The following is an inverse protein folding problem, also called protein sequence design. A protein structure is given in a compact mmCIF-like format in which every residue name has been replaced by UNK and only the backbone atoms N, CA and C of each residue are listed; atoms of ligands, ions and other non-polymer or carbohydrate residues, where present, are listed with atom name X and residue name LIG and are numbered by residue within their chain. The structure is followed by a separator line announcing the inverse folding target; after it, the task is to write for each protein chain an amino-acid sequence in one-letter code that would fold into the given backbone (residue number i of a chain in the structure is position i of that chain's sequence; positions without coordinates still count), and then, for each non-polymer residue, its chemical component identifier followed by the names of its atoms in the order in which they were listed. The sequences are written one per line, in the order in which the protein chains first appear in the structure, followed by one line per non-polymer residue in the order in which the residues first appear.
data_IF_941510171406
#
_entry.id   IF_941510171406
#
_cell.length_a   1.000
_cell.length_b   1.000
_cell.length_c   1.000
_cell.angle_alpha   90.00
_cell.angle_beta   90.00
_cell.angle_gamma   90.00
#
_symmetry.space_group_name_H-M   'P 1'
#
loop_
_entity.id
_entity.type
_entity.pdbx_description
1 polymer ?
#
# COMPACT_ATOMS: atom_id res chain seq x y z
N UNK A 1 13.55 -15.42 8.38
CA UNK A 1 14.44 -14.50 8.78
C UNK A 1 14.42 -13.91 9.99
N UNK A 2 15.76 -13.66 10.68
CA UNK A 2 15.39 -13.24 12.34
C UNK A 2 15.52 -12.09 12.17
N UNK A 3 13.99 -11.35 13.35
CA UNK A 3 14.10 -11.19 14.45
C UNK A 3 14.67 -9.18 14.64
N UNK A 4 13.81 -8.37 14.36
CA UNK A 4 14.33 -6.84 15.24
C UNK A 4 14.00 -6.66 16.62
N UNK A 5 14.24 -6.90 17.23
CA UNK A 5 13.94 -6.25 18.93
C UNK A 5 14.14 -5.29 19.05
N UNK A 6 13.51 -4.16 19.48
CA UNK A 6 13.36 -3.35 20.44
C UNK A 6 14.80 -1.97 20.45
N UNK A 7 13.85 -0.95 20.80
CA UNK A 7 14.86 0.34 22.31
C UNK A 7 13.40 1.37 22.27
N UNK A 8 12.81 0.80 23.56
CA UNK A 8 12.89 1.97 24.89
C UNK A 8 12.45 2.91 24.43
N UNK A 9 11.57 3.19 25.37
CA UNK A 9 10.91 4.28 25.79
C UNK A 9 11.49 5.32 26.98
N UNK A 10 12.35 6.42 26.89
CA UNK A 10 12.50 7.16 28.33
C UNK A 10 11.42 7.92 28.50
N UNK A 11 10.51 7.83 30.00
CA UNK A 11 10.12 9.08 30.48
C UNK A 11 11.17 9.69 31.01
N UNK A 12 11.48 10.84 31.18
CA UNK A 12 11.73 11.75 32.31
C UNK A 12 10.51 12.56 33.14
N UNK A 13 10.48 11.87 34.26
CA UNK A 13 9.79 12.51 35.54
C UNK A 13 10.85 13.68 36.49
N UNK A 14 10.42 14.65 36.52
CA UNK A 14 10.83 15.55 37.32
C UNK A 14 10.38 15.81 39.04
N UNK A 15 11.26 15.91 39.76
CA UNK A 15 10.85 15.79 40.81
C UNK A 15 11.91 16.95 41.55
N UNK A 16 11.13 17.80 42.10
CA UNK A 16 11.57 19.32 42.61
C UNK A 16 11.82 19.13 44.30
N UNK A 17 12.63 19.29 44.48
CA UNK A 17 12.95 19.37 46.72
C UNK A 17 13.32 21.11 46.58
N UNK A 18 12.93 21.75 47.51
CA UNK A 18 12.79 22.61 47.82
C UNK A 18 13.94 22.81 49.30
N UNK A 19 14.88 23.60 49.04
CA UNK A 19 16.12 23.95 49.84
C UNK A 19 16.44 25.08 50.14
N UNK A 20 16.22 26.13 51.17
CA UNK A 20 16.90 27.31 50.83
C UNK A 20 18.30 26.78 51.50
N UNK A 21 19.33 28.32 50.50
CA UNK A 21 20.58 28.36 50.88
C UNK A 21 20.79 29.88 50.44
N UNK A 22 21.60 30.47 51.56
CA UNK A 22 21.39 32.34 51.68
C UNK A 22 23.33 32.26 51.15
N UNK A 23 23.09 32.52 49.59
CA UNK A 23 24.97 33.24 49.64
C UNK A 23 24.82 34.68 48.53
N UNK A 24 25.90 35.44 48.19
CA UNK A 24 25.69 36.66 47.95
C UNK A 24 24.85 37.01 46.64
N UNK A 25 24.92 38.26 45.94
CA UNK A 25 24.47 38.70 44.95
C UNK A 25 25.87 38.57 43.94
N UNK A 26 26.09 37.55 43.24
CA UNK A 26 26.42 37.36 41.94
C UNK A 26 25.13 37.23 40.36
N UNK A 27 26.57 37.79 39.44
CA UNK A 27 25.94 38.76 38.28
C UNK A 27 24.39 38.20 38.03
N UNK A 28 23.60 38.76 37.22
CA UNK A 28 22.54 38.09 36.47
C UNK A 28 22.46 36.59 35.78
N UNK A 29 22.13 35.64 36.69
CA UNK A 29 22.08 34.18 35.84
C UNK A 29 21.19 34.14 34.49
N UNK A 30 21.43 34.38 33.73
CA UNK A 30 21.27 34.79 31.57
C UNK A 30 20.54 32.99 31.82
N UNK A 31 19.48 33.24 32.03
CA UNK A 31 18.77 31.51 32.04
C UNK A 31 19.58 30.69 31.22
N UNK A 32 20.07 29.47 31.19
CA UNK A 32 20.82 28.88 30.27
C UNK A 32 19.68 28.44 29.30
N UNK A 33 19.63 28.80 27.87
CA UNK A 33 18.71 28.44 26.87
C UNK A 33 18.14 26.98 27.40
N UNK A 34 17.27 26.34 26.98
CA UNK A 34 16.43 25.32 27.72
C UNK A 34 16.57 24.32 26.35
N UNK A 35 17.48 24.91 25.27
CA UNK A 35 17.99 24.11 24.38
C UNK A 35 18.84 24.84 23.38
N UNK A 36 19.58 23.44 23.25
CA UNK A 36 21.36 23.78 22.38
C UNK A 36 21.22 23.56 20.45
N UNK A 37 22.22 23.36 19.85
CA UNK A 37 22.27 23.18 18.48
C UNK A 37 22.78 21.81 18.38
N UNK A 38 22.78 21.04 19.97
CA UNK A 38 23.32 19.55 19.77
C UNK A 38 21.87 19.15 19.73
N UNK A 39 20.66 19.90 20.19
CA UNK A 39 19.30 19.10 20.08
C UNK A 39 18.14 19.58 18.68
N UNK A 40 18.50 20.49 18.00
CA UNK A 40 18.39 20.70 16.59
C UNK A 40 19.17 19.57 15.77
N UNK A 41 20.37 19.30 16.37
CA UNK A 41 21.73 18.57 15.37
C UNK A 41 20.47 16.76 15.01
N UNK A 42 20.29 16.60 16.55
CA UNK A 42 19.46 15.56 16.47
C UNK A 42 17.48 15.90 15.58
N UNK A 43 17.48 16.62 16.02
CA UNK A 43 15.77 16.69 14.61
C UNK A 43 16.12 16.61 13.47
N UNK A 44 17.42 17.14 13.13
CA UNK A 44 17.87 17.15 11.78
C UNK A 44 18.89 16.33 11.07
N UNK A 45 19.19 15.24 11.98
CA UNK A 45 19.30 13.60 11.94
C UNK A 45 18.35 13.13 11.76
N UNK A 46 17.27 12.60 12.44
CA UNK A 46 16.24 11.83 12.51
C UNK A 46 14.94 12.34 12.18
N UNK A 47 14.37 13.50 12.24
CA UNK A 47 13.59 14.24 11.64
C UNK A 47 12.69 13.71 9.94
N UNK A 48 12.00 13.77 9.57
CA UNK A 48 11.53 14.25 8.53
C UNK A 48 11.30 14.82 7.38
N UNK A 49 11.23 14.89 5.94
CA UNK A 49 12.18 16.10 5.44
C UNK A 49 11.68 17.43 5.97
N UNK A 50 10.15 17.76 6.57
CA UNK A 50 9.62 18.83 7.02
C UNK A 50 11.13 19.63 8.57
N UNK A 51 10.40 18.73 9.27
CA UNK A 51 11.45 18.80 10.46
C UNK A 51 13.07 19.34 10.40
N UNK A 52 13.66 17.92 9.00
CA UNK A 52 15.06 18.60 8.78
C UNK A 52 15.27 19.93 8.24
N UNK A 53 14.40 20.32 7.70
CA UNK A 53 14.14 21.79 6.25
C UNK A 53 14.80 22.75 7.35
N UNK A 54 13.41 22.78 8.20
CA UNK A 54 13.42 23.74 9.48
C UNK A 54 14.51 23.27 10.44
N UNK A 55 15.36 22.65 10.96
CA UNK A 55 16.00 22.47 11.69
C UNK A 55 17.19 23.08 10.85
N UNK A 56 17.80 22.38 9.85
CA UNK A 56 18.97 23.33 9.00
C UNK A 56 18.83 24.46 9.09
N UNK A 57 17.91 25.64 9.05
CA UNK A 57 17.35 26.47 9.07
C UNK A 57 18.03 27.47 10.52
N UNK A 58 17.55 26.53 11.14
CA UNK A 58 17.57 26.91 13.14
C UNK A 58 18.62 26.81 13.10
N UNK A 59 20.00 25.72 12.66
CA UNK A 59 21.11 25.44 13.14
C UNK A 59 22.15 26.40 12.76
N UNK A 60 22.01 27.20 11.24
CA UNK A 60 22.29 28.50 11.12
C UNK A 60 21.96 30.27 11.35
N UNK A 61 20.60 29.67 12.13
CA UNK A 61 19.96 31.04 13.19
C UNK A 61 20.86 31.66 14.37
N UNK A 62 19.98 32.24 15.17
CA UNK A 62 20.14 32.72 16.17
C UNK A 62 20.14 31.39 17.67
N UNK A 63 20.44 32.16 18.78
CA UNK A 63 19.78 31.16 19.92
C UNK A 63 18.27 31.58 20.12
N UNK A 64 18.08 32.41 19.81
CA UNK A 64 16.64 32.59 19.86
C UNK A 64 15.68 32.03 19.20
N UNK A 65 16.61 31.07 17.37
CA UNK A 65 15.66 30.71 16.37
C UNK A 65 15.74 28.95 16.75
N UNK A 66 16.85 28.65 17.86
CA UNK A 66 17.01 27.52 18.23
C UNK A 66 15.75 27.40 19.19
N UNK A 67 15.45 27.77 19.88
CA UNK A 67 14.29 27.94 21.24
C UNK A 67 12.97 28.33 20.81
N UNK A 68 12.64 28.80 19.28
CA UNK A 68 11.65 28.58 18.72
C UNK A 68 11.53 27.44 18.08
N UNK A 69 12.71 27.00 17.43
CA UNK A 69 12.09 25.58 16.33
C UNK A 69 11.97 24.75 17.48
N UNK A 70 12.47 24.58 18.44
CA UNK A 70 12.39 23.19 19.22
C UNK A 70 11.03 23.49 20.09
N UNK A 71 10.67 24.69 20.80
CA UNK A 71 9.34 24.75 21.27
C UNK A 71 8.55 24.69 20.42
N UNK A 72 8.24 25.37 19.58
CA UNK A 72 7.10 25.87 18.60
C UNK A 72 6.88 25.27 17.31
N UNK A 73 8.13 25.34 16.11
CA UNK A 73 8.03 24.46 15.46
C UNK A 73 7.76 23.14 14.74
N UNK A 74 8.55 22.03 15.91
CA UNK A 74 9.37 20.87 16.19
C UNK A 74 7.73 20.07 16.12
N UNK A 75 6.75 20.53 17.09
CA UNK A 75 6.00 19.48 17.54
C UNK A 75 5.03 19.86 15.94
N UNK A 76 4.65 20.93 15.54
CA UNK A 76 3.61 20.55 14.08
C UNK A 76 4.51 20.30 12.71
N UNK A 77 5.72 20.10 13.12
CA UNK A 77 6.64 19.59 11.88
C UNK A 77 6.42 18.15 11.89
N UNK A 78 6.99 17.91 13.02
CA UNK A 78 7.19 16.16 13.11
C UNK A 78 5.48 15.57 13.26
N UNK A 79 4.33 16.27 13.70
CA UNK A 79 3.15 15.60 13.29
C UNK A 79 2.73 15.61 11.74
N UNK A 80 3.07 16.70 11.19
CA UNK A 80 3.25 17.02 9.72
C UNK A 80 4.00 15.68 8.68
N UNK A 81 5.16 15.73 9.00
CA UNK A 81 5.95 14.54 8.28
C UNK A 81 4.98 13.12 9.36
N UNK A 82 4.65 13.10 9.84
CA UNK A 82 3.70 11.16 9.99
C UNK A 82 2.94 11.78 9.15
N UNK A 83 2.01 12.99 8.94
CA UNK A 83 0.40 12.74 8.00
C UNK A 83 1.24 12.06 6.67
N UNK A 84 2.27 12.95 6.78
CA UNK A 84 2.60 12.52 5.04
C UNK A 84 2.80 10.92 4.47
N UNK A 85 3.65 10.54 5.70
CA UNK A 85 3.89 8.73 5.89
C UNK A 85 2.76 8.13 6.09
N UNK A 86 2.12 8.36 6.58
CA UNK A 86 0.50 7.40 6.81
C UNK A 86 0.09 7.78 5.25
N UNK A 87 -0.15 9.01 5.36
CA UNK A 87 -0.78 9.32 3.73
C UNK A 87 0.03 8.28 2.61
N UNK A 88 1.29 7.96 2.50
CA UNK A 88 1.82 7.55 1.83
C UNK A 88 1.54 5.97 1.80
N UNK A 89 1.36 5.13 2.81
CA UNK A 89 0.61 3.79 3.23
C UNK A 89 -0.04 3.79 2.57
N UNK A 90 -1.21 4.50 3.43
CA UNK A 90 -2.85 4.74 2.30
C UNK A 90 -2.20 4.87 1.39
N UNK A 91 -1.66 5.43 -0.40
CA UNK A 91 -2.21 4.92 -1.31
C UNK A 91 -1.86 3.97 -1.66
N UNK A 92 -0.45 3.30 -1.72
CA UNK A 92 0.13 1.82 -1.55
C UNK A 92 -1.04 0.68 -1.34
N UNK A 93 -1.53 1.13 -0.02
CA UNK A 93 -2.31 0.11 0.82
C UNK A 93 -3.57 -0.49 0.15
N UNK A 94 -3.99 -1.29 0.47
CA UNK A 94 -5.74 -1.76 -0.05
C UNK A 94 -6.95 -1.28 0.78
N UNK A 95 -8.32 -1.73 0.52
CA UNK A 95 -8.81 -1.19 1.27
C UNK A 95 -9.21 -1.03 2.92
N UNK A 96 -8.24 -2.27 3.74
CA UNK A 96 -8.68 -2.45 4.76
C UNK A 96 -7.62 -1.21 5.76
N UNK A 97 -6.05 -1.24 4.83
CA UNK A 97 -5.29 -0.48 5.28
C UNK A 97 -5.54 0.82 4.89
N UNK A 98 -6.22 1.42 3.99
CA UNK A 98 -6.89 2.39 3.94
C UNK A 98 -7.71 3.34 4.97
N UNK A 99 -8.63 2.39 5.66
CA UNK A 99 -10.02 2.79 6.16
C UNK A 99 -8.63 2.96 7.85
N UNK A 100 -7.81 1.94 8.23
CA UNK A 100 -7.37 2.24 9.49
C UNK A 100 -6.22 3.35 8.92
N UNK A 101 -5.21 3.78 7.79
CA UNK A 101 -4.74 5.03 7.77
C UNK A 101 -5.67 6.10 7.61
N UNK A 102 -6.87 6.08 7.27
CA UNK A 102 -7.94 7.59 7.23
C UNK A 102 -8.31 7.67 9.04
N UNK A 103 -8.37 6.64 9.82
CA UNK A 103 -8.50 6.75 11.42
C UNK A 103 -7.39 7.72 12.12
N UNK A 104 -6.17 6.93 11.79
CA UNK A 104 -4.95 7.69 12.21
C UNK A 104 -4.80 9.08 11.78
N UNK A 105 -5.20 9.40 10.38
CA UNK A 105 -5.05 11.02 10.06
C UNK A 105 -6.01 11.91 10.37
N UNK A 106 -6.98 11.08 11.10
CA UNK A 106 -8.33 11.85 11.65
C UNK A 106 -7.61 12.49 13.11
N UNK A 107 -6.67 11.49 13.80
CA UNK A 107 -5.94 11.82 15.27
C UNK A 107 -5.03 12.73 14.69
N UNK A 108 -4.47 12.71 16.21
CA UNK A 108 -3.01 13.36 16.08
C UNK A 108 -1.33 12.95 16.12
N UNK A 109 -0.36 13.17 16.25
CA UNK A 109 1.13 12.87 16.36
C UNK A 109 1.01 11.21 16.85
N UNK A 110 0.69 10.89 18.13
CA UNK A 110 0.27 9.33 18.39
C UNK A 110 0.28 8.61 17.78
N UNK A 111 -1.50 9.05 17.40
CA UNK A 111 -2.56 7.77 16.58
C UNK A 111 -1.53 7.87 15.07
N UNK A 112 -1.13 8.58 14.39
CA UNK A 112 0.16 8.58 13.25
C UNK A 112 1.07 7.71 13.48
N UNK A 113 1.64 7.71 14.53
CA UNK A 113 2.95 7.25 14.72
C UNK A 113 2.21 5.37 15.65
N UNK A 114 1.45 5.42 16.16
CA UNK A 114 0.85 3.95 16.67
C UNK A 114 0.36 3.26 15.03
N UNK A 115 0.15 3.72 14.24
CA UNK A 115 -0.53 3.50 13.03
C UNK A 115 1.00 3.26 12.27
N UNK A 116 1.88 3.81 12.07
CA UNK A 116 3.41 3.81 11.41
C UNK A 116 4.06 2.42 12.10
N UNK A 117 3.98 2.40 13.24
CA UNK A 117 4.87 1.45 13.70
C UNK A 117 4.38 -0.14 13.81
N UNK A 118 3.17 0.22 13.85
CA UNK A 118 2.38 -1.19 13.36
C UNK A 118 0.79 -1.62 13.38
N UNK A 119 0.37 -0.79 13.55
CA UNK A 119 -1.47 -0.63 13.38
C UNK A 119 -1.93 -0.86 12.17
N UNK A 120 -0.72 -0.58 10.97
CA UNK A 120 -1.23 -1.30 9.84
C UNK A 120 -0.84 -2.70 9.09
N UNK A 121 -0.62 -3.50 10.09
CA UNK A 121 -0.02 -4.66 10.01
C UNK A 121 -1.26 -5.92 10.11
N UNK A 122 -2.06 -5.78 10.95
CA UNK A 122 -3.13 -6.27 10.68
C UNK A 122 -4.21 -6.07 9.71
N UNK A 123 -4.48 -4.48 9.06
CA UNK A 123 -5.47 -4.45 7.94
C UNK A 123 -4.69 -4.77 6.91
N UNK A 124 -3.16 -4.64 6.78
CA UNK A 124 -2.74 -5.32 5.42
C UNK A 124 -2.93 -7.08 5.30
N UNK A 125 -2.61 -7.67 6.70
CA UNK A 125 -3.08 -9.25 6.89
C UNK A 125 -4.58 -9.05 5.83
N UNK A 126 -5.30 -8.74 6.72
CA UNK A 126 -6.75 -8.47 6.08
C UNK A 126 -6.67 -8.23 4.11
N UNK A 127 -6.39 -7.19 4.15
CA UNK A 127 -6.26 -6.88 2.22
C UNK A 127 -5.59 -7.96 1.02
N UNK A 128 -4.70 -8.79 1.91
CA UNK A 128 -4.50 -10.32 1.64
C UNK A 128 -5.10 -11.13 1.39
N UNK A 129 -5.77 -11.76 2.65
CA UNK A 129 -6.52 -12.32 2.55
C UNK A 129 -7.74 -12.12 1.67
N UNK A 130 -8.47 -11.33 1.65
CA UNK A 130 -9.20 -10.36 0.65
C UNK A 130 -8.79 -11.11 -0.84
N UNK A 131 -7.28 -10.27 -1.21
CA UNK A 131 -6.98 -11.00 -2.63
C UNK A 131 -7.22 -12.55 -2.54
N UNK A 132 -6.41 -12.81 -1.51
CA UNK A 132 -6.40 -14.61 -1.77
C UNK A 132 -7.65 -15.28 -2.09
N UNK A 133 -8.92 -14.55 -1.54
CA UNK A 133 -10.23 -15.17 -1.31
C UNK A 133 -10.41 -14.71 -3.15
N UNK A 134 -10.35 -13.82 -3.29
CA UNK A 134 -10.39 -13.02 -4.74
C UNK A 134 -10.13 -14.20 -5.93
N UNK A 135 -8.71 -14.07 -5.79
CA UNK A 135 -7.92 -15.39 -6.91
C UNK A 135 -8.73 -16.58 -6.43
N UNK A 136 -8.70 -17.21 -5.72
CA UNK A 136 -10.02 -18.60 -5.87
C UNK A 136 -11.06 -18.28 -6.31
N UNK A 137 -12.03 -17.22 -6.07
CA UNK A 137 -13.32 -17.08 -6.59
C UNK A 137 -13.24 -17.53 -8.08
N UNK A 138 -12.36 -16.73 -8.79
CA UNK A 138 -12.25 -16.78 -10.43
C UNK A 138 -11.17 -18.01 -11.13
N UNK A 139 -10.46 -18.72 -10.17
CA UNK A 139 -9.78 -19.96 -10.39
C UNK A 139 -10.14 -21.38 -10.75
N UNK A 140 -9.41 -21.97 -11.30
CA UNK A 140 -9.57 -23.42 -11.53
C UNK A 140 -9.80 -24.04 -10.27
N UNK A 141 -9.79 -25.50 -10.58
CA UNK A 141 -9.70 -26.28 -9.25
C UNK A 141 -8.21 -26.59 -8.52
N UNK A 142 -7.30 -26.35 -9.12
CA UNK A 142 -6.00 -26.47 -9.33
C UNK A 142 -5.89 -24.85 -7.91
N UNK A 143 -5.99 -23.81 -8.78
CA UNK A 143 -5.75 -22.19 -7.87
C UNK A 143 -6.48 -22.51 -6.56
N UNK A 144 -7.99 -22.89 -6.76
CA UNK A 144 -9.00 -23.09 -5.83
C UNK A 144 -7.97 -24.21 -4.31
N UNK A 145 -7.94 -25.06 -4.66
CA UNK A 145 -7.32 -26.34 -3.88
C UNK A 145 -6.00 -24.87 -3.18
N UNK A 146 -4.94 -24.21 -3.95
CA UNK A 146 -4.05 -23.81 -3.59
C UNK A 146 -3.67 -22.60 -2.58
N UNK A 147 -4.99 -22.00 -3.08
CA UNK A 147 -5.83 -20.60 -2.16
C UNK A 147 -6.03 -21.16 -1.11
N UNK A 148 -6.96 -22.16 -1.15
CA UNK A 148 -7.28 -22.66 0.35
C UNK A 148 -6.31 -23.28 1.61
N UNK A 149 -5.21 -24.06 0.82
CA UNK A 149 -4.14 -24.32 1.31
C UNK A 149 -3.19 -23.15 2.37
N UNK A 150 -2.67 -21.77 1.11
CA UNK A 150 -2.64 -20.72 1.34
C UNK A 150 -3.78 -20.03 3.27
N UNK A 151 -4.89 -20.17 2.65
CA UNK A 151 -5.84 -19.17 3.56
C UNK A 151 -5.42 -20.01 5.05
N UNK A 152 -5.71 -21.27 4.97
CA UNK A 152 -5.04 -22.33 6.21
C UNK A 152 -3.42 -21.85 6.60
N UNK A 153 -3.01 -21.05 6.38
CA UNK A 153 -1.41 -20.83 6.90
C UNK A 153 -1.79 -19.11 7.44
N UNK A 154 -0.97 -18.69 7.27
CA UNK A 154 0.22 -17.36 8.05
C UNK A 154 0.13 -16.54 6.52
N UNK A 155 0.14 -14.88 6.99
CA UNK A 155 -0.03 -13.77 5.89
C UNK A 155 1.58 -13.80 4.80
N UNK A 156 2.25 -14.78 5.41
CA UNK A 156 3.23 -14.95 4.28
C UNK A 156 3.08 -16.30 3.16
N UNK A 157 1.78 -16.82 3.53
CA UNK A 157 1.58 -18.02 2.70
C UNK A 157 0.53 -17.25 1.84
N UNK A 158 -0.33 -16.54 2.40
CA UNK A 158 -1.17 -15.60 1.75
C UNK A 158 -0.30 -14.66 0.42
N UNK A 159 0.61 -14.17 0.66
CA UNK A 159 1.63 -13.24 -0.15
C UNK A 159 2.03 -14.33 -1.20
N UNK A 160 2.99 -15.46 -0.35
CA UNK A 160 3.75 -16.67 -1.09
C UNK A 160 2.38 -16.74 -2.30
N UNK A 161 1.29 -17.43 -2.33
CA UNK A 161 0.14 -17.56 -3.08
C UNK A 161 -0.27 -16.53 -4.14
N UNK A 162 -0.60 -15.15 -4.06
CA UNK A 162 -0.62 -14.13 -4.43
C UNK A 162 0.63 -13.90 -5.52
N UNK A 163 1.73 -13.77 -5.37
CA UNK A 163 2.95 -13.22 -5.90
C UNK A 163 3.33 -14.52 -6.80
N UNK A 164 3.18 -15.94 -6.53
CA UNK A 164 3.79 -16.82 -7.40
C UNK A 164 2.61 -18.25 -7.20
N UNK A 165 2.07 -18.66 -6.09
CA UNK A 165 1.50 -19.98 -5.96
C UNK A 165 0.38 -20.04 -6.66
N UNK A 166 -0.45 -18.90 -7.16
CA UNK A 166 -1.64 -19.03 -7.96
C UNK A 166 -1.59 -19.19 -9.57
N UNK A 167 -0.03 -18.61 -10.14
CA UNK A 167 0.47 -19.40 -11.49
C UNK A 167 0.68 -20.62 -11.86
N UNK A 168 1.55 -21.16 -10.89
CA UNK A 168 1.80 -22.31 -11.09
C UNK A 168 0.28 -23.13 -11.09
N UNK A 169 -0.61 -22.87 -10.05
CA UNK A 169 -1.78 -23.56 -9.70
C UNK A 169 -2.76 -23.28 -11.18
N UNK A 170 -2.63 -22.17 -11.52
CA UNK A 170 -3.33 -21.99 -12.68
C UNK A 170 -2.70 -22.73 -14.35
N UNK A 171 -1.16 -23.14 -14.28
CA UNK A 171 -0.73 -23.59 -15.58
C UNK A 171 -1.09 -25.35 -15.13
N UNK A 172 -0.94 -25.34 -14.32
CA UNK A 172 -1.43 -27.15 -13.94
C UNK A 172 -3.01 -26.93 -14.05
N UNK A 173 -3.34 -26.33 -14.13
CA UNK A 173 -5.29 -26.18 -14.16
C UNK A 173 -5.37 -26.14 -16.07
N UNK A 174 -4.69 -25.38 -16.56
CA UNK A 174 -4.55 -25.59 -17.79
C UNK A 174 -3.83 -26.42 -18.78
N UNK A 175 -3.02 -27.04 -18.09
CA UNK A 175 -2.34 -28.65 -18.43
C UNK A 175 -3.58 -29.76 -18.64
N UNK A 176 -4.63 -29.61 -17.55
CA UNK A 176 -5.15 -30.71 -17.14
C UNK A 176 -6.53 -30.26 -18.18
N UNK A 177 -7.02 -28.82 -18.57
CA UNK A 177 -8.00 -28.69 -19.54
C UNK A 177 -7.31 -28.92 -20.95
N UNK A 178 -6.30 -28.54 -21.26
CA UNK A 178 -5.64 -29.59 -22.21
C UNK A 178 -5.44 -30.97 -22.51
N UNK A 179 -5.08 -31.29 -21.65
CA UNK A 179 -5.17 -32.85 -21.56
C UNK A 179 -6.91 -33.52 -21.86
N UNK A 180 -7.99 -32.82 -21.47
CA UNK A 180 -8.76 -33.17 -21.36
C UNK A 180 -9.41 -33.03 -23.33
N UNK A 181 -9.10 -31.65 -23.65
CA UNK A 181 -9.10 -31.70 -25.18
C UNK A 181 -9.11 -32.78 -26.10
N UNK A 182 -7.09 -32.75 -25.44
CA UNK A 182 -6.68 -34.18 -26.58
C UNK A 182 -7.21 -35.31 -26.36
N UNK A 183 -7.85 -35.68 -25.60
CA UNK A 183 -8.64 -37.40 -24.92
C UNK A 183 -9.64 -36.40 -26.05
N UNK A 184 -10.60 -35.92 -25.92
CA UNK A 184 -12.43 -35.59 -26.06
C UNK A 184 -12.42 -34.60 -27.88
N UNK A 185 -11.06 -34.06 -28.34
CA UNK A 185 -10.94 -33.32 -29.42
C UNK A 185 -11.18 -34.67 -30.92
N UNK A 186 -11.21 -33.79 -32.30
CA UNK A 186 -11.11 -34.02 -33.14
C UNK A 186 -9.25 -34.53 -33.37
N UNK A 187 -9.08 -34.82 -34.99
CA UNK A 187 -8.05 -35.34 -35.26
C UNK A 187 -7.19 -34.22 -35.01
N UNK A 188 -7.69 -32.83 -35.42
CA UNK A 188 -6.97 -31.70 -35.45
C UNK A 188 -6.34 -31.45 -33.92
N UNK A 189 -7.55 -31.04 -33.38
CA UNK A 189 -7.59 -30.90 -31.77
C UNK A 189 -7.10 -31.54 -30.77
N UNK A 190 -6.75 -32.83 -30.87
CA UNK A 190 -5.54 -34.01 -30.77
C UNK A 190 -4.02 -33.41 -30.83
N UNK A 191 -3.68 -33.46 -32.12
CA UNK A 191 -2.52 -32.97 -32.69
C UNK A 191 -2.03 -31.61 -31.67
N UNK A 192 -2.65 -30.49 -32.00
CA UNK A 192 -2.25 -29.31 -31.60
C UNK A 192 -2.26 -29.72 -29.85
N UNK A 193 -3.37 -30.12 -29.35
CA UNK A 193 -3.22 -30.21 -27.86
C UNK A 193 -2.19 -31.14 -27.52
N UNK A 194 -1.52 -31.90 -28.01
CA UNK A 194 -0.30 -32.49 -28.01
C UNK A 194 1.07 -31.68 -28.20
N UNK A 195 0.86 -30.68 -29.19
CA UNK A 195 2.25 -30.07 -29.35
C UNK A 195 2.52 -29.27 -28.13
N UNK A 196 0.81 -28.41 -28.14
CA UNK A 196 1.28 -27.53 -26.66
C UNK A 196 1.75 -28.16 -25.61
N UNK A 197 0.71 -29.33 -25.16
CA UNK A 197 1.64 -30.63 -23.84
C UNK A 197 3.23 -30.22 -23.56
N UNK A 198 3.75 -30.76 -24.66
CA UNK A 198 5.12 -31.25 -25.12
C UNK A 198 5.89 -29.53 -25.07
N UNK A 199 5.57 -28.47 -25.10
CA UNK A 199 5.91 -26.78 -24.82
C UNK A 199 5.67 -26.58 -23.69
N UNK A 200 5.90 -25.24 -23.57
CA UNK A 200 5.87 -24.16 -22.21
C UNK A 200 4.35 -24.01 -21.86
N UNK A 201 4.42 -22.93 -21.11
CA UNK A 201 3.03 -22.79 -20.12
C UNK A 201 2.27 -21.64 -20.88
N UNK A 202 3.27 -20.63 -21.64
CA UNK A 202 2.85 -19.89 -23.38
C UNK A 202 1.71 -20.82 -24.38
N UNK A 203 2.66 -21.93 -24.67
CA UNK A 203 2.12 -22.35 -25.38
C UNK A 203 0.88 -23.60 -25.34
N UNK A 204 0.93 -23.63 -24.00
CA UNK A 204 -0.54 -24.54 -23.12
C UNK A 204 -1.27 -23.50 -23.61
N UNK A 205 -1.20 -22.11 -23.06
CA UNK A 205 -2.33 -20.87 -22.92
C UNK A 205 -2.73 -20.36 -24.31
N UNK A 206 -1.57 -20.50 -25.26
CA UNK A 206 -2.10 -19.99 -26.49
C UNK A 206 -2.92 -21.09 -27.42
N UNK A 207 -2.63 -22.38 -27.31
CA UNK A 207 -3.32 -23.12 -27.38
C UNK A 207 -4.77 -23.11 -26.60
N UNK A 208 -5.03 -22.71 -25.43
CA UNK A 208 -6.47 -22.54 -25.21
C UNK A 208 -7.23 -21.22 -25.02
N UNK A 209 -6.33 -20.23 -25.58
CA UNK A 209 -7.05 -19.06 -25.83
C UNK A 209 -7.25 -18.91 -27.61
N UNK A 210 -6.48 -19.80 -28.67
CA UNK A 210 -6.93 -19.42 -30.00
C UNK A 210 -6.88 -20.59 -30.61
N UNK A 211 -5.62 -21.56 -30.61
CA UNK A 211 -5.40 -23.14 -31.01
C UNK A 211 -6.68 -23.73 -30.91
N UNK A 212 -7.25 -23.94 -29.67
CA UNK A 212 -8.37 -24.84 -29.86
C UNK A 212 -9.50 -24.39 -30.67
N UNK A 213 -9.73 -23.58 -30.82
CA UNK A 213 -11.50 -22.97 -31.91
C UNK A 213 -10.99 -23.42 -33.16
N UNK A 214 -9.17 -22.96 -33.80
CA UNK A 214 -9.31 -22.96 -35.31
C UNK A 214 -9.67 -24.61 -35.28
N UNK A 215 -8.62 -25.29 -34.05
CA UNK A 215 -8.27 -26.89 -34.42
C UNK A 215 -9.91 -27.68 -34.85
N UNK A 216 -10.99 -26.85 -33.81
CA UNK A 216 -12.26 -27.75 -33.54
C UNK A 216 -13.40 -27.34 -35.18
N UNK A 217 -12.99 -26.00 -35.90
CA UNK A 217 -13.72 -25.53 -36.52
C UNK A 217 -13.05 -26.76 -37.87
N UNK A 218 -11.86 -26.62 -37.95
CA UNK A 218 -11.23 -28.07 -38.61
C UNK A 218 -11.35 -29.22 -39.15
N UNK A 219 -11.80 -29.74 -37.67
CA UNK A 219 -12.29 -31.32 -37.38
C UNK A 219 -13.69 -30.96 -37.87
N UNK A 220 -14.95 -29.66 -37.76
CA UNK A 220 -16.48 -29.72 -38.12
C UNK A 220 -16.04 -30.30 -40.01
N UNK A 221 -15.55 -29.51 -40.53
CA UNK A 221 -15.47 -29.63 -42.17
C UNK A 221 -15.72 -31.11 -42.77
N UNK A 222 -15.24 -32.18 -41.80
CA UNK A 222 -14.95 -33.13 -42.06
C UNK A 222 -16.30 -34.41 -41.78
N UNK A 223 -17.35 -33.46 -40.77
CA UNK A 223 -18.31 -34.34 -39.76
C UNK A 223 -19.50 -34.95 -41.55
N UNK A 224 -20.33 -35.57 -41.15
CA UNK A 224 -21.60 -36.44 -41.82
C UNK A 224 -22.72 -35.28 -40.94
N UNK A 225 -23.61 -34.87 -41.88
CA UNK A 225 -24.88 -34.47 -41.71
C UNK A 225 -25.68 -34.71 -40.32
N UNK A 226 -25.60 -36.25 -40.10
CA UNK A 226 -26.26 -36.50 -38.66
C UNK A 226 -25.00 -36.40 -37.62
N UNK A 227 -23.84 -36.35 -37.78
CA UNK A 227 -22.62 -35.81 -36.61
C UNK A 227 -22.86 -34.23 -36.78
N UNK A 228 -23.31 -33.16 -37.88
CA UNK A 228 -23.08 -32.49 -37.57
C UNK A 228 -24.60 -32.04 -36.64
N UNK A 229 -25.83 -32.68 -36.84
CA UNK A 229 -26.69 -32.86 -35.92
C UNK A 229 -26.58 -32.68 -34.45
N UNK A 230 -25.99 -33.32 -33.92
CA UNK A 230 -25.42 -33.95 -32.77
C UNK A 230 -24.62 -33.51 -32.28
N UNK A 231 -23.30 -32.95 -32.84
CA UNK A 231 -22.45 -32.02 -32.17
C UNK A 231 -23.52 -30.38 -32.17
N UNK A 232 -24.28 -30.08 -33.16
CA UNK A 232 -25.40 -28.33 -32.75
C UNK A 232 -25.89 -28.32 -31.84
N UNK A 233 -26.56 -29.89 -31.27
CA UNK A 233 -27.12 -29.96 -30.05
C UNK A 233 -26.48 -30.09 -28.99
N UNK A 234 -25.06 -30.87 -28.70
CA UNK A 234 -24.78 -30.43 -27.79
C UNK A 234 -24.28 -29.43 -27.86
N UNK A 235 -23.39 -28.32 -28.49
CA UNK A 235 -23.04 -26.86 -28.85
C UNK A 235 -24.42 -26.00 -27.86
N UNK A 236 -25.60 -26.49 -28.30
CA UNK A 236 -26.51 -26.15 -27.80
C UNK A 236 -26.69 -25.73 -26.42
N UNK A 237 -26.43 -27.06 -25.58
CA UNK A 237 -26.85 -27.58 -24.56
C UNK A 237 -25.76 -26.35 -24.08
N UNK A 238 -24.68 -26.74 -24.34
CA UNK A 238 -23.50 -26.00 -23.61
C UNK A 238 -23.16 -24.55 -23.45
N UNK A 239 -23.86 -24.00 -25.08
CA UNK A 239 -24.13 -22.63 -25.08
C UNK A 239 -25.27 -22.37 -24.11
N UNK A 240 -25.94 -22.90 -23.25
CA UNK A 240 -26.91 -22.64 -23.05
C UNK A 240 -26.70 -22.69 -21.08
N UNK A 241 -25.43 -23.75 -20.70
CA UNK A 241 -25.08 -23.69 -19.61
C UNK A 241 -24.04 -22.34 -19.56
N UNK A 242 -22.92 -21.90 -20.45
CA UNK A 242 -22.66 -20.98 -20.30
C UNK A 242 -23.05 -19.30 -20.27
N UNK A 243 -24.43 -19.54 -21.21
CA UNK A 243 -24.71 -18.58 -21.05
C UNK A 243 -25.29 -18.03 -19.67
N UNK A 244 -26.02 -19.17 -18.58
CA UNK A 244 -26.58 -18.88 -17.10
C UNK A 244 -24.98 -18.22 -16.68
N UNK A 245 -24.17 -19.10 -16.89
CA UNK A 245 -23.07 -19.22 -15.43
C UNK A 245 -22.61 -17.58 -15.98
N UNK A 246 -22.42 -17.14 -17.32
CA UNK A 246 -22.12 -15.86 -18.08
C UNK A 246 -23.07 -14.82 -17.11
N UNK A 247 -24.82 -14.85 -16.96
CA UNK A 247 -24.96 -14.05 -16.39
C UNK A 247 -25.02 -14.05 -14.48
N UNK A 248 -24.54 -15.07 -14.16
CA UNK A 248 -24.11 -15.16 -12.78
C UNK A 248 -22.67 -14.35 -12.62
N UNK A 249 -21.65 -14.55 -13.52
CA UNK A 249 -20.62 -13.31 -13.03
C UNK A 249 -20.96 -12.05 -13.72
N UNK A 250 -21.71 -12.04 -14.83
CA UNK A 250 -21.78 -10.29 -14.90
C UNK A 250 -22.94 -9.92 -13.43
N UNK A 251 -23.79 -10.60 -12.98
CA UNK A 251 -24.06 -10.04 -11.42
C UNK A 251 -23.15 -10.09 -10.59
N UNK A 252 -22.15 -10.68 -10.40
CA UNK A 252 -20.79 -10.47 -9.38
C UNK A 252 -20.14 -9.50 -10.19
N UNK A 253 -20.03 -8.82 -11.13
CA UNK A 253 -18.92 -8.33 -11.68
C UNK A 253 -19.84 -6.69 -11.93
N UNK A 254 -21.38 -6.73 -12.01
CA UNK A 254 -22.20 -5.28 -11.29
C UNK A 254 -21.69 -4.72 -10.00
N UNK A 255 -22.36 -5.86 -8.93
CA UNK A 255 -21.89 -5.65 -7.62
C UNK A 255 -20.54 -5.47 -7.09
N UNK A 256 -19.68 -5.78 -7.71
CA UNK A 256 -18.04 -5.32 -7.55
C UNK A 256 -18.19 -3.90 -8.16
N UNK A 257 -18.36 -3.90 -9.29
CA UNK A 257 -18.67 -1.93 -10.17
C UNK A 257 -19.12 -1.32 -8.96
N UNK A 258 -19.96 -1.73 -8.63
CA UNK A 258 -20.70 -0.43 -7.55
C UNK A 258 -19.88 -0.47 -6.10
N UNK A 259 -19.50 -1.40 -5.20
CA UNK A 259 -18.23 -1.29 -4.67
C UNK A 259 -17.33 -0.39 -5.04
N UNK A 260 -16.79 -0.48 -5.96
CA UNK A 260 -15.80 0.57 -6.56
C UNK A 260 -15.85 1.79 -6.65
N UNK A 261 -17.20 2.12 -7.14
CA UNK A 261 -17.83 3.19 -7.27
C UNK A 261 -17.54 3.96 -6.03
N UNK A 262 -18.16 3.14 -5.36
CA UNK A 262 -18.35 3.87 -3.63
C UNK A 262 -16.74 4.11 -3.04
N UNK A 263 -15.77 3.08 -3.50
CA UNK A 263 -14.58 3.65 -2.51
C UNK A 263 -13.98 4.40 -3.45
N UNK A 264 -14.26 4.90 -4.76
CA UNK A 264 -13.70 5.67 -5.13
C UNK A 264 -13.97 7.13 -5.07
N UNK A 265 -15.50 7.36 -4.20
CA UNK A 265 -15.93 8.61 -3.97
C UNK A 265 -15.39 8.88 -3.06
N UNK A 266 -15.45 8.02 -1.27
CA UNK A 266 -14.41 8.20 -0.36
C UNK A 266 -13.01 8.15 -0.52
N UNK A 267 -12.32 7.60 -1.56
CA UNK A 267 -11.30 8.42 -2.03
C UNK A 267 -10.71 9.70 -2.55
N UNK A 268 -11.98 9.71 -3.21
CA UNK A 268 -11.89 11.66 -3.93
C UNK A 268 -12.20 13.03 -2.93
N UNK A 269 -12.78 12.07 -2.08
CA UNK A 269 -13.28 13.04 -0.65
C UNK A 269 -11.71 13.26 0.43
N UNK A 270 -10.68 11.99 0.44
CA UNK A 270 -9.50 12.13 0.97
C UNK A 270 -8.51 12.84 0.38
N UNK A 271 -8.48 12.51 -0.70
CA UNK A 271 -7.77 13.07 -1.88
C UNK A 271 -7.92 15.07 -1.73
N UNK A 272 -9.01 15.54 -1.50
CA UNK A 272 -9.49 16.73 -1.65
C UNK A 272 -8.31 17.36 -0.13
N UNK A 273 -9.25 16.68 0.96
CA UNK A 273 -8.64 16.79 2.34
C UNK A 273 -7.22 16.84 2.53
N UNK A 274 -6.64 16.22 1.96
CA UNK A 274 -4.92 15.99 1.74
C UNK A 274 -4.65 17.25 0.97
N UNK A 275 -4.92 17.54 -0.16
CA UNK A 275 -4.66 18.42 -1.01
C UNK A 275 -4.66 19.80 0.17
N UNK A 276 -6.01 20.73 0.81
CA UNK A 276 -5.98 21.09 1.49
C UNK A 276 -4.95 21.14 3.05
N UNK A 277 -4.88 19.68 2.84
CA UNK A 277 -3.73 19.71 4.60
C UNK A 277 -2.05 20.26 3.71
N UNK A 278 -1.87 20.03 2.52
CA UNK A 278 -0.94 19.93 1.47
C UNK A 278 -0.52 21.97 1.73
N UNK A 279 -1.83 22.49 0.99
CA UNK A 279 -2.17 23.88 1.24
C UNK A 279 -1.49 24.32 1.96
N UNK A 280 -2.39 24.11 3.43
CA UNK A 280 -1.42 24.69 4.91
C UNK A 280 -0.44 24.36 5.19
N UNK A 281 0.14 22.97 5.00
CA UNK A 281 1.97 22.74 4.86
C UNK A 281 2.47 23.73 3.94
N UNK A 282 2.65 23.95 2.86
CA UNK A 282 2.98 25.08 2.49
C UNK A 282 3.02 26.69 2.78
N UNK A 283 1.66 26.81 3.04
CA UNK A 283 2.02 28.10 3.71
C UNK A 283 2.74 28.17 4.81
N UNK A 284 2.31 27.20 5.96
CA UNK A 284 3.52 27.26 7.33
C UNK A 284 4.75 27.60 6.89
N UNK A 285 5.46 26.83 5.68
CA UNK A 285 6.69 26.67 4.93
C UNK A 285 7.03 27.75 4.52
N UNK A 286 5.97 28.77 3.88
CA UNK A 286 6.13 29.87 3.07
C UNK A 286 6.76 31.09 4.31
N UNK A 287 5.49 30.76 5.54
CA UNK A 287 5.84 31.64 6.37
C UNK A 287 7.26 31.67 7.00
N UNK A 288 7.62 30.42 7.52
CA UNK A 288 9.04 30.00 8.07
C UNK A 288 9.96 30.36 7.08
N UNK A 289 10.42 30.13 5.99
CA UNK A 289 10.88 30.62 5.46
C UNK A 289 11.09 32.57 5.16
N UNK A 290 9.96 33.05 5.02
CA UNK A 290 10.24 34.30 5.75
C UNK A 290 10.21 35.33 6.61
N UNK A 291 10.09 34.45 7.55
CA UNK A 291 10.63 34.56 9.07
C UNK A 291 12.26 34.47 8.89
N UNK A 292 12.93 33.72 8.42
CA UNK A 292 14.51 33.12 8.53
C UNK A 292 15.13 34.34 7.33
N UNK A 293 14.15 34.79 6.18
CA UNK A 293 14.63 35.93 5.47
C UNK A 293 15.07 37.33 6.47
N UNK A 294 13.69 37.65 7.23
CA UNK A 294 14.35 38.66 8.05
C UNK A 294 15.11 38.59 9.08
N UNK A 295 15.15 37.40 9.68
CA UNK A 295 16.18 37.23 10.83
C UNK A 295 17.37 37.58 10.32
N UNK A 296 17.54 37.04 9.00
CA UNK A 296 18.76 36.95 7.96
C UNK A 296 19.33 38.43 7.60
N UNK A 297 18.27 39.40 7.53
CA UNK A 297 18.70 40.84 7.10
C UNK A 297 18.81 41.43 8.77
N UNK A 298 18.44 40.69 9.54
CA UNK A 298 17.99 41.90 10.83
C UNK A 298 20.14 41.20 11.20
N UNK A 299 20.22 39.94 11.20
CA UNK A 299 21.66 39.64 11.59
C UNK A 299 22.95 40.68 10.46
N UNK A 300 22.35 40.51 9.37
CA UNK A 300 23.49 41.62 8.49
C UNK A 300 23.41 42.95 8.69
N UNK A 301 22.10 43.34 9.11
CA UNK A 301 22.13 44.97 9.64
C UNK A 301 23.18 45.07 11.22
N UNK A 302 23.15 44.28 11.84
CA UNK A 302 23.68 44.14 12.90
C UNK A 302 25.31 43.82 13.12
N UNK A 303 25.63 43.14 11.84
CA UNK A 303 27.36 43.10 11.56
C UNK A 303 27.62 44.21 10.98
N UNK A 304 26.61 45.07 10.46
CA UNK A 304 27.27 46.27 9.32
C UNK A 304 27.35 47.53 10.58
N UNK A 305 26.82 47.47 11.50
CA UNK A 305 26.88 48.68 12.73
C UNK A 305 27.92 48.13 13.70
N UNK A 306 28.11 47.35 13.71
CA UNK A 306 29.65 46.94 14.60
C UNK A 306 31.13 47.23 13.60
#
# INVERSE_FOLDING_TARGET
MPGWRGIVAALIALVMVLGIDLRPAAADDVPEPGFDRADVLEAWKYGGPGVRGAAAVALTGSDADIETFMTADLPDLWEEDLRVQVAQVMAMGGPAVRESAGTALSGGAEQLQAFLNDGFDEPYDEDLRVEVAQISAFGGPGVKKAASAALDGTADDWAAFIGTGQYKARDDDNRVKVAQLLYSGGANVKKLAGQALDGTAEDVQEFLDDGWAVAAARDQETLTVAQLAQLADTAQKRAQELTETAKEEAAKAEKATQAAKAAALVAAEEALAAKAAAGRAAAAASRAAAAADRAAQAARTAVSAA
#
